data_IF_002872595291
#
_entry.id   IF_002872595291
#
_cell.length_a   1.000
_cell.length_b   1.000
_cell.length_c   1.000
_cell.angle_alpha   90.00
_cell.angle_beta   90.00
_cell.angle_gamma   90.00
#
_symmetry.space_group_name_H-M   'P 1'
#
loop_
_entity.id
_entity.type
_entity.pdbx_description
1 polymer ?
#
# COMPACT_ATOMS: atom_id res chain seq x y z
N UNK A 1 8.41 -45.84 38.23
CA UNK A 1 7.23 -46.48 38.91
C UNK A 1 6.59 -47.07 37.57
N UNK A 2 5.74 -48.52 38.06
CA UNK A 2 4.89 -49.11 36.86
C UNK A 2 3.32 -48.47 36.76
N UNK A 3 3.20 -47.91 36.07
CA UNK A 3 1.66 -47.47 35.39
C UNK A 3 1.21 -47.37 33.94
N UNK A 4 -0.39 -47.56 33.60
CA UNK A 4 -0.35 -47.46 32.18
C UNK A 4 -0.08 -46.31 31.55
N UNK A 5 0.92 -46.35 30.26
CA UNK A 5 1.19 -45.34 29.72
C UNK A 5 0.08 -44.92 28.92
N UNK A 6 -0.07 -43.17 28.59
CA UNK A 6 -1.38 -43.20 27.85
C UNK A 6 -0.83 -42.93 26.25
N UNK A 7 0.14 -43.77 25.46
CA UNK A 7 0.97 -43.69 24.08
C UNK A 7 0.67 -45.19 23.95
N UNK A 8 0.67 -46.26 24.55
CA UNK A 8 1.18 -47.65 24.29
C UNK A 8 0.10 -48.48 24.59
N UNK A 9 -0.79 -48.26 25.91
CA UNK A 9 -2.08 -48.38 26.76
C UNK A 9 -1.37 -49.67 27.60
N UNK A 10 0.27 -49.91 27.83
CA UNK A 10 0.72 -51.10 28.57
C UNK A 10 1.06 -50.45 30.10
N UNK A 11 1.12 -50.69 31.11
CA UNK A 11 1.62 -51.07 32.24
C UNK A 11 3.09 -50.92 32.30
N UNK A 12 4.06 -49.72 32.17
CA UNK A 12 5.48 -49.82 31.85
C UNK A 12 6.20 -48.96 33.01
N UNK A 13 7.39 -48.84 32.94
CA UNK A 13 8.22 -47.76 33.78
C UNK A 13 8.02 -46.07 33.15
N UNK A 14 7.35 -45.03 34.41
CA UNK A 14 7.50 -44.12 34.05
C UNK A 14 8.41 -43.17 34.85
N UNK A 15 9.28 -42.04 34.38
CA UNK A 15 10.14 -41.46 35.12
C UNK A 15 9.64 -40.85 36.36
N UNK A 16 8.28 -40.17 36.15
CA UNK A 16 8.17 -39.87 37.51
C UNK A 16 6.25 -40.04 37.60
N UNK A 17 5.75 -39.96 38.64
CA UNK A 17 4.08 -40.49 39.15
C UNK A 17 3.28 -39.21 38.19
N UNK A 18 3.95 -38.46 37.79
CA UNK A 18 3.18 -37.29 37.01
C UNK A 18 2.71 -37.55 36.00
N UNK A 19 3.93 -38.40 35.02
CA UNK A 19 3.96 -38.56 33.30
C UNK A 19 3.71 -39.26 33.29
N UNK A 20 2.54 -39.26 31.91
CA UNK A 20 2.04 -39.54 31.14
C UNK A 20 1.97 -40.81 30.06
N UNK A 21 3.87 -40.43 29.88
CA UNK A 21 4.34 -41.71 29.12
C UNK A 21 5.29 -42.31 29.32
N UNK A 22 5.36 -43.45 29.10
CA UNK A 22 6.65 -44.33 29.70
C UNK A 22 7.69 -44.35 28.88
N UNK A 23 8.85 -44.82 29.59
CA UNK A 23 10.26 -44.67 29.57
C UNK A 23 10.68 -45.03 27.33
N UNK A 24 10.23 -45.90 27.56
CA UNK A 24 9.72 -46.88 26.39
C UNK A 24 9.70 -45.68 25.10
N UNK A 25 8.36 -45.45 25.24
CA UNK A 25 7.34 -44.66 24.46
C UNK A 25 8.22 -43.28 23.91
N UNK A 26 8.91 -42.18 25.29
CA UNK A 26 9.78 -41.52 24.97
C UNK A 26 11.04 -41.86 24.13
N UNK A 27 12.22 -43.30 24.12
CA UNK A 27 13.24 -43.69 23.89
C UNK A 27 12.59 -43.49 22.23
N UNK A 28 11.48 -44.29 21.98
CA UNK A 28 10.93 -43.93 20.48
C UNK A 28 10.75 -42.86 19.90
N UNK A 29 10.59 -41.29 20.74
CA UNK A 29 10.33 -39.91 20.06
C UNK A 29 8.64 -39.75 20.07
N UNK A 30 8.33 -40.46 20.92
CA UNK A 30 6.34 -40.02 21.30
C UNK A 30 6.03 -39.84 22.41
N UNK A 31 5.29 -38.82 22.23
CA UNK A 31 4.68 -37.97 23.89
C UNK A 31 3.44 -38.05 23.65
N UNK A 32 2.64 -38.28 24.79
CA UNK A 32 1.52 -38.15 25.15
C UNK A 32 0.53 -36.79 25.47
N UNK A 33 0.40 -35.79 24.77
CA UNK A 33 -0.36 -34.31 25.17
C UNK A 33 -1.41 -34.36 25.97
N UNK A 34 -1.57 -34.12 27.27
CA UNK A 34 -2.46 -33.96 28.15
C UNK A 34 -3.80 -32.90 28.11
N UNK A 35 -3.60 -31.89 27.09
CA UNK A 35 -4.27 -31.12 26.83
C UNK A 35 -5.14 -31.28 25.80
N UNK A 36 -4.87 -32.12 24.71
CA UNK A 36 -5.41 -32.47 23.02
C UNK A 36 -5.23 -33.99 23.50
N UNK A 37 -5.40 -34.76 24.09
CA UNK A 37 -5.14 -36.16 24.35
C UNK A 37 -4.74 -37.16 23.11
N UNK A 38 -3.62 -36.01 22.19
CA UNK A 38 -2.86 -36.68 21.18
C UNK A 38 -1.54 -37.67 21.67
N UNK A 39 -1.44 -38.60 20.78
CA UNK A 39 0.15 -38.71 20.88
C UNK A 39 1.20 -38.34 19.65
N UNK A 40 1.97 -37.54 19.80
CA UNK A 40 2.63 -36.59 19.00
C UNK A 40 4.47 -36.98 19.32
N UNK A 41 4.97 -36.50 18.20
CA UNK A 41 6.65 -36.46 18.24
C UNK A 41 7.49 -35.87 19.34
N UNK A 42 8.26 -35.96 20.31
CA UNK A 42 8.57 -34.97 20.86
C UNK A 42 8.91 -33.83 20.34
N UNK A 43 9.55 -33.44 19.21
CA UNK A 43 9.56 -32.28 18.74
C UNK A 43 8.39 -31.14 18.61
N UNK A 44 7.20 -31.73 18.90
CA UNK A 44 5.86 -30.83 19.21
C UNK A 44 5.32 -30.72 20.26
N UNK A 45 6.78 -30.78 21.26
CA UNK A 45 6.42 -30.27 22.72
C UNK A 45 8.17 -29.00 22.91
N UNK A 46 7.38 -28.02 23.75
CA UNK A 46 8.43 -27.35 24.49
C UNK A 46 9.54 -28.29 25.29
N UNK A 47 10.56 -27.74 25.74
CA UNK A 47 11.36 -27.99 26.56
C UNK A 47 11.46 -27.01 27.98
N UNK A 48 10.83 -27.70 29.04
CA UNK A 48 11.20 -26.98 30.22
C UNK A 48 12.35 -27.79 31.06
N UNK A 49 13.53 -26.60 31.67
CA UNK A 49 14.93 -27.77 31.87
C UNK A 49 15.36 -28.81 31.31
N UNK A 50 15.39 -28.96 30.20
CA UNK A 50 15.64 -30.12 29.09
C UNK A 50 14.65 -31.11 29.12
N UNK A 51 13.43 -30.83 29.33
CA UNK A 51 12.39 -32.04 29.72
C UNK A 51 11.48 -31.78 28.77
N UNK A 52 11.10 -32.56 27.70
CA UNK A 52 9.23 -32.14 27.56
C UNK A 52 8.54 -32.11 28.41
N UNK A 53 7.60 -30.74 28.00
CA UNK A 53 6.47 -30.35 28.75
C UNK A 53 5.74 -31.51 28.70
N UNK A 54 4.32 -31.37 28.94
CA UNK A 54 3.16 -32.21 29.35
C UNK A 54 1.74 -31.84 28.35
N UNK A 55 2.38 -30.86 27.79
CA UNK A 55 1.25 -30.71 26.32
C UNK A 55 2.65 -30.07 25.23
N UNK A 56 1.76 -29.99 24.14
CA UNK A 56 2.27 -29.73 22.89
C UNK A 56 2.10 -28.44 22.48
N UNK A 57 3.04 -28.09 21.51
CA UNK A 57 3.62 -26.98 21.07
C UNK A 57 2.40 -25.99 21.30
N UNK A 58 1.60 -26.74 20.15
CA UNK A 58 -0.11 -26.12 19.46
C UNK A 58 -0.86 -25.88 20.71
N UNK A 59 -0.54 -26.59 21.93
CA UNK A 59 -1.96 -26.60 22.90
C UNK A 59 -1.36 -25.45 24.14
N UNK A 60 0.12 -25.50 23.77
CA UNK A 60 0.29 -24.28 24.72
C UNK A 60 0.34 -22.82 24.31
N UNK A 61 0.45 -22.88 22.82
CA UNK A 61 0.23 -21.37 22.45
C UNK A 61 -0.93 -21.03 22.40
N UNK A 62 -1.95 -22.08 22.52
CA UNK A 62 -3.62 -21.69 22.92
C UNK A 62 -3.82 -21.20 23.76
N UNK A 63 -3.15 -21.70 24.78
CA UNK A 63 -3.44 -21.44 26.28
C UNK A 63 -2.60 -20.39 26.71
N UNK A 64 -0.83 -20.01 26.22
CA UNK A 64 -0.33 -18.73 26.28
C UNK A 64 -1.55 -17.71 25.95
N UNK A 65 -2.20 -17.74 24.90
CA UNK A 65 -2.51 -16.69 23.77
C UNK A 65 -3.82 -16.16 24.73
N UNK A 66 -4.79 -17.13 25.01
CA UNK A 66 -5.54 -16.64 25.89
C UNK A 66 -5.60 -16.37 27.12
N UNK A 67 -4.56 -16.54 27.97
CA UNK A 67 -4.09 -15.81 29.20
C UNK A 67 -3.42 -14.95 28.78
N UNK A 68 -3.43 -14.28 27.73
CA UNK A 68 -2.78 -13.08 27.08
C UNK A 68 -4.30 -11.85 27.23
N UNK A 69 -5.03 -12.64 26.72
CA UNK A 69 -6.49 -12.04 26.13
C UNK A 69 -6.88 -12.12 27.73
N UNK A 70 -7.03 -13.00 28.33
CA UNK A 70 -7.78 -12.81 29.92
C UNK A 70 -7.38 -11.65 30.64
N UNK A 71 -5.61 -11.65 31.04
CA UNK A 71 -5.34 -10.83 31.63
C UNK A 71 -5.07 -9.15 31.40
N UNK A 72 -5.84 -8.94 29.92
CA UNK A 72 -5.65 -7.89 29.11
C UNK A 72 -4.56 -7.12 28.34
N UNK A 73 -2.88 -8.44 28.83
CA UNK A 73 -2.46 -7.98 28.12
C UNK A 73 -1.76 -7.56 27.33
N UNK A 74 -2.66 -7.69 25.55
CA UNK A 74 -2.99 -7.31 24.67
C UNK A 74 -3.02 -5.87 24.13
N UNK A 75 -4.25 -5.68 25.21
CA UNK A 75 -4.82 -4.19 25.54
C UNK A 75 -4.10 -3.64 25.93
N UNK A 76 -3.08 -3.29 26.76
CA UNK A 76 -2.03 -3.21 27.50
C UNK A 76 -1.11 -1.72 26.33
N UNK A 77 -1.70 -0.18 26.15
CA UNK A 77 -1.34 0.83 25.51
C UNK A 77 0.42 0.78 25.36
N UNK A 78 1.23 -0.15 25.53
CA UNK A 78 2.58 -0.36 25.52
C UNK A 78 2.86 -1.49 24.71
N UNK A 79 2.28 -2.39 24.93
CA UNK A 79 1.98 -3.78 24.00
C UNK A 79 1.58 -2.92 22.36
N UNK A 80 -0.01 -2.36 22.48
CA UNK A 80 -0.28 -1.91 21.47
C UNK A 80 1.01 -1.08 20.51
N UNK A 81 1.59 -0.02 21.18
CA UNK A 81 2.30 0.93 20.58
C UNK A 81 3.99 -0.31 20.04
N UNK A 82 4.03 -1.34 20.73
CA UNK A 82 4.99 -1.40 19.85
C UNK A 82 4.94 -2.67 19.08
N UNK A 83 3.63 -3.38 18.97
CA UNK A 83 3.35 -3.83 17.96
C UNK A 83 3.20 -2.88 16.57
N UNK A 84 2.54 -1.92 16.56
CA UNK A 84 2.00 -0.94 15.93
C UNK A 84 3.14 -0.55 15.02
N UNK A 85 4.41 0.05 16.17
CA UNK A 85 5.89 0.25 15.46
C UNK A 85 6.57 -0.51 14.50
N UNK A 86 6.26 -2.55 15.17
CA UNK A 86 6.79 -3.16 14.74
C UNK A 86 6.30 -3.58 12.77
N UNK A 87 4.92 -3.25 12.78
CA UNK A 87 4.01 -3.03 11.77
C UNK A 87 4.16 -1.78 10.84
N UNK A 88 4.62 -0.72 11.60
CA UNK A 88 4.91 0.34 10.51
C UNK A 88 6.41 0.09 10.17
N UNK A 89 7.39 -0.54 10.48
CA UNK A 89 8.76 -0.81 10.26
C UNK A 89 8.76 -2.18 9.28
N UNK A 90 7.55 -3.50 9.14
CA UNK A 90 7.36 -4.00 8.27
C UNK A 90 7.31 -3.50 7.37
N UNK A 91 6.00 -2.51 7.02
CA UNK A 91 5.28 -2.42 5.93
C UNK A 91 6.62 -0.93 5.80
N UNK A 92 7.38 -0.47 5.88
CA UNK A 92 8.09 0.32 5.33
C UNK A 92 9.32 -0.55 4.66
N UNK A 93 10.01 -1.80 5.16
CA UNK A 93 10.80 -2.71 5.00
C UNK A 93 10.10 -3.10 3.16
N UNK A 94 8.94 -3.47 3.39
CA UNK A 94 8.09 -4.34 2.31
C UNK A 94 7.64 -2.86 1.02
N UNK A 95 7.90 -1.75 1.17
CA UNK A 95 7.92 -0.57 0.48
C UNK A 95 9.19 0.02 -0.19
N UNK A 96 9.90 -0.35 0.66
CA UNK A 96 11.45 -0.09 0.10
C UNK A 96 11.58 -1.06 -1.36
N UNK A 97 11.61 -1.95 -1.02
CA UNK A 97 11.91 -3.34 -2.37
C UNK A 97 10.91 -2.69 -3.33
N UNK A 98 11.38 -2.60 -4.09
CA UNK A 98 10.32 -1.93 -5.77
C UNK A 98 9.94 -3.50 -6.04
N UNK A 99 10.19 -4.52 -6.13
CA UNK A 99 9.49 -5.60 -6.96
C UNK A 99 8.27 -5.28 -5.86
N UNK A 100 8.55 -5.71 -4.42
CA UNK A 100 7.68 -5.94 -3.71
C UNK A 100 5.94 -4.97 -4.01
N UNK A 101 6.71 -4.14 -3.93
CA UNK A 101 6.14 -2.65 -3.57
C UNK A 101 5.13 -2.34 -5.09
N UNK A 102 5.60 -2.72 -6.24
CA UNK A 102 4.93 -3.24 -7.42
C UNK A 102 4.22 -4.16 -7.56
N UNK A 103 4.61 -5.42 -6.82
CA UNK A 103 3.46 -6.28 -6.85
C UNK A 103 2.08 -6.19 -6.17
N UNK A 104 2.27 -5.33 -4.93
CA UNK A 104 1.20 -5.18 -3.91
C UNK A 104 0.23 -4.08 -5.05
N UNK A 105 0.92 -2.87 -5.58
CA UNK A 105 0.30 -1.69 -6.51
C UNK A 105 -0.59 -2.27 -7.25
N UNK A 106 0.03 -3.51 -8.35
CA UNK A 106 -0.15 -4.49 -9.64
C UNK A 106 -1.86 -4.82 -8.61
N UNK A 107 -1.60 -5.62 -7.61
CA UNK A 107 -2.53 -6.54 -6.94
C UNK A 107 -3.84 -5.31 -6.33
N UNK A 108 -3.99 -4.35 -6.23
CA UNK A 108 -4.58 -3.36 -5.51
C UNK A 108 -5.01 -3.14 -6.79
N UNK A 109 -4.39 -2.67 -7.95
CA UNK A 109 -5.34 -2.07 -9.11
C UNK A 109 -6.05 -3.01 -9.84
N UNK A 110 -5.60 -4.04 -9.88
CA UNK A 110 -6.41 -5.37 -10.05
C UNK A 110 -7.66 -5.78 -9.82
N UNK A 111 -7.83 -5.58 -8.16
CA UNK A 111 -9.04 -5.52 -7.48
C UNK A 111 -9.87 -4.19 -7.67
N UNK A 112 -9.23 -3.23 -7.75
CA UNK A 112 -9.89 -2.10 -8.31
C UNK A 112 -10.48 -1.84 -10.01
N UNK A 113 -10.08 -2.89 -10.84
CA UNK A 113 -10.42 -3.29 -11.95
C UNK A 113 -11.62 -3.85 -11.96
N UNK A 114 -11.54 -5.36 -11.07
CA UNK A 114 -12.53 -6.06 -11.10
C UNK A 114 -13.66 -5.35 -9.98
N UNK A 115 -13.41 -4.47 -9.08
CA UNK A 115 -14.46 -3.96 -8.34
C UNK A 115 -15.09 -2.89 -9.53
N UNK A 116 -14.64 -2.77 -10.42
CA UNK A 116 -15.20 -1.79 -11.37
C UNK A 116 -16.24 -2.17 -12.28
N UNK A 117 -15.78 -3.72 -12.65
CA UNK A 117 -16.72 -4.77 -13.45
C UNK A 117 -17.97 -5.10 -12.73
N UNK A 118 -17.73 -5.22 -11.50
CA UNK A 118 -18.77 -6.43 -10.61
C UNK A 118 -19.68 -5.13 -10.05
N UNK A 119 -19.06 -4.47 -9.21
CA UNK A 119 -19.79 -3.43 -8.71
C UNK A 119 -20.42 -2.29 -9.16
N UNK A 120 -21.99 -1.97 -9.90
CA UNK A 120 -22.47 -1.05 -10.42
C UNK A 120 -22.65 0.52 -9.57
N UNK A 121 -22.38 0.34 -8.23
CA UNK A 121 -22.74 1.15 -7.45
C UNK A 121 -21.35 2.03 -7.38
N UNK A 122 -20.12 1.37 -7.34
CA UNK A 122 -18.69 1.51 -7.27
C UNK A 122 -18.61 2.13 -8.68
N UNK A 123 -18.46 1.63 -9.66
CA UNK A 123 -18.83 1.68 -11.05
C UNK A 123 -18.94 3.19 -11.27
N UNK A 124 -20.61 3.38 -10.74
CA UNK A 124 -21.40 4.75 -10.91
C UNK A 124 -20.78 6.02 -9.85
N UNK A 125 -20.39 5.74 -8.65
CA UNK A 125 -19.39 6.55 -8.16
C UNK A 125 -17.96 7.53 -8.74
N UNK A 126 -17.75 6.32 -9.64
CA UNK A 126 -16.43 6.32 -10.24
C UNK A 126 -16.50 7.45 -11.25
N UNK A 127 -17.72 7.00 -11.67
CA UNK A 127 -17.96 8.31 -13.21
C UNK A 127 -18.40 9.38 -12.42
N UNK A 128 -19.56 9.44 -11.55
CA UNK A 128 -19.90 10.77 -10.65
C UNK A 128 -19.07 11.38 -10.49
N UNK A 129 -17.60 10.85 -9.98
CA UNK A 129 -16.77 11.37 -9.16
C UNK A 129 -15.78 12.24 -9.95
N UNK A 130 -15.76 11.38 -11.35
CA UNK A 130 -15.19 12.01 -13.12
C UNK A 130 -16.00 13.35 -13.23
N UNK A 131 -17.17 12.27 -13.49
CA UNK A 131 -18.33 13.69 -14.23
C UNK A 131 -17.97 14.65 -13.48
N UNK A 132 -17.85 14.88 -12.06
CA UNK A 132 -18.09 16.25 -10.98
C UNK A 132 -16.50 16.96 -10.81
N UNK A 133 -15.48 16.00 -10.91
CA UNK A 133 -14.25 16.59 -11.24
C UNK A 133 -14.34 17.70 -12.92
N UNK A 134 -14.73 16.53 -14.01
CA UNK A 134 -15.06 17.42 -15.05
C UNK A 134 -15.90 18.44 -15.22
N UNK A 135 -16.98 19.06 -14.56
CA UNK A 135 -17.92 19.85 -14.31
C UNK A 135 -17.87 20.65 -13.05
N UNK A 136 -16.80 20.92 -12.65
CA UNK A 136 -15.72 21.80 -11.49
C UNK A 136 -14.43 22.17 -12.27
N UNK A 137 -14.28 21.46 -13.53
CA UNK A 137 -13.45 22.49 -15.12
C UNK A 137 -14.35 23.29 -15.78
N UNK A 138 -14.29 24.77 -14.13
CA UNK A 138 -15.02 25.86 -15.11
C UNK A 138 -14.29 25.83 -16.24
N UNK A 139 -14.25 25.92 -17.17
CA UNK A 139 -13.53 26.83 -18.16
C UNK A 139 -13.73 25.79 -20.26
N UNK A 140 -13.92 26.81 -21.34
CA UNK A 140 -14.25 26.29 -22.46
C UNK A 140 -13.45 25.55 -23.63
N UNK A 141 -11.99 25.05 -23.04
CA UNK A 141 -10.90 24.70 -23.68
C UNK A 141 -10.85 23.71 -24.55
N UNK A 142 -11.50 24.16 -25.51
CA UNK A 142 -11.88 23.15 -27.02
C UNK A 142 -10.49 22.31 -27.81
N UNK A 143 -11.39 21.15 -28.43
CA UNK A 143 -9.78 20.24 -29.18
C UNK A 143 -9.18 21.48 -29.76
N UNK A 144 -9.99 22.37 -30.56
CA UNK A 144 -8.99 22.84 -31.11
C UNK A 144 -8.02 24.16 -30.64
N UNK A 145 -8.19 24.84 -29.56
CA UNK A 145 -7.34 25.71 -28.75
C UNK A 145 -6.49 24.87 -27.99
N UNK A 146 -6.70 23.23 -27.43
CA UNK A 146 -5.44 22.66 -27.56
C UNK A 146 -4.75 22.29 -28.41
N UNK A 147 -5.16 22.24 -29.60
CA UNK A 147 -4.07 21.90 -31.18
C UNK A 147 -3.40 22.83 -30.87
N UNK A 148 -3.95 24.06 -31.24
CA UNK A 148 -3.21 25.53 -31.24
C UNK A 148 -2.18 25.61 -30.16
N UNK A 149 -2.57 25.38 -29.01
CA UNK A 149 -1.44 25.07 -27.76
C UNK A 149 -0.19 24.35 -28.59
N UNK A 150 -0.38 23.39 -28.44
CA UNK A 150 0.10 22.41 -28.71
C UNK A 150 1.66 23.17 -29.92
N UNK A 151 0.79 23.31 -30.90
CA UNK A 151 1.84 24.09 -32.25
C UNK A 151 2.42 25.60 -31.51
N UNK A 152 1.68 26.27 -30.93
CA UNK A 152 1.94 27.26 -30.12
C UNK A 152 3.72 26.81 -29.15
N UNK A 153 3.35 25.63 -28.89
CA UNK A 153 4.39 25.29 -27.88
C UNK A 153 5.49 23.99 -28.78
N UNK A 154 5.32 24.08 -29.52
CA UNK A 154 6.82 23.48 -30.91
C UNK A 154 6.26 21.96 -30.57
N UNK A 155 4.85 21.67 -30.04
CA UNK A 155 4.85 20.01 -29.45
C UNK A 155 5.99 19.28 -28.79
N UNK A 156 6.45 20.89 -27.96
CA UNK A 156 7.34 20.44 -26.94
C UNK A 156 6.52 20.73 -25.41
N UNK A 157 7.52 19.75 -24.20
CA UNK A 157 6.82 20.14 -23.09
C UNK A 157 7.11 21.77 -22.88
N UNK A 158 6.00 22.50 -22.22
CA UNK A 158 6.48 24.01 -22.15
C UNK A 158 7.43 24.54 -20.83
N UNK A 159 7.69 23.21 -19.96
CA UNK A 159 8.69 23.08 -18.75
C UNK A 159 10.18 23.15 -19.54
N UNK A 160 10.17 21.37 -19.78
CA UNK A 160 11.76 20.53 -19.77
C UNK A 160 12.01 20.80 -21.17
N UNK A 161 11.09 21.16 -22.44
CA UNK A 161 11.23 20.75 -23.97
C UNK A 161 11.19 19.89 -23.90
N UNK A 162 10.88 18.78 -23.66
CA UNK A 162 10.92 17.09 -24.41
C UNK A 162 9.49 17.13 -25.01
N UNK A 163 9.82 16.59 -26.03
CA UNK A 163 8.98 15.77 -27.16
C UNK A 163 8.22 14.20 -26.95
N UNK A 164 7.75 14.31 -25.51
CA UNK A 164 7.12 13.33 -25.22
C UNK A 164 5.86 13.44 -25.19
N UNK A 165 4.97 12.03 -24.70
CA UNK A 165 3.99 12.18 -24.72
C UNK A 165 3.26 13.24 -23.71
N UNK A 166 2.90 14.52 -24.21
CA UNK A 166 2.18 15.69 -23.78
C UNK A 166 1.29 15.14 -23.43
N UNK A 167 0.88 16.21 -21.95
CA UNK A 167 -1.00 16.30 -21.41
C UNK A 167 -1.27 17.78 -21.04
N UNK A 168 -2.13 17.86 -20.79
CA UNK A 168 -2.44 19.44 -20.49
C UNK A 168 -2.67 19.49 -19.21
N UNK A 169 -2.13 20.66 -18.63
CA UNK A 169 -1.12 21.02 -17.41
C UNK A 169 -2.03 22.48 -17.28
N UNK A 170 -2.49 22.40 -15.82
CA UNK A 170 -3.09 23.84 -15.45
C UNK A 170 -1.75 24.59 -14.83
N UNK A 171 -1.47 25.68 -15.51
CA UNK A 171 -0.34 26.60 -14.66
C UNK A 171 -1.09 27.36 -13.30
N UNK A 172 -2.46 27.35 -13.33
CA UNK A 172 -2.93 27.18 -12.09
C UNK A 172 -4.14 26.28 -11.56
N UNK A 173 -3.14 25.30 -10.66
CA UNK A 173 -4.08 24.38 -10.26
C UNK A 173 -5.43 24.58 -9.94
N UNK A 174 -6.54 23.20 -10.78
CA UNK A 174 -7.40 23.42 -10.33
C UNK A 174 -8.31 23.44 -9.15
N UNK A 175 -7.68 22.53 -8.08
CA UNK A 175 -7.24 22.49 -6.58
C UNK A 175 -7.31 24.02 -6.13
N UNK A 176 -7.13 25.29 -6.69
CA UNK A 176 -6.47 26.30 -6.78
C UNK A 176 -7.88 27.49 -7.07
N UNK A 177 -8.49 26.63 -7.65
CA UNK A 177 -9.76 27.34 -8.71
C UNK A 177 -8.97 27.89 -9.79
N UNK A 178 -8.42 26.95 -10.93
CA UNK A 178 -7.62 27.59 -11.75
C UNK A 178 -8.22 27.20 -13.24
N UNK A 179 -8.89 27.42 -13.84
CA UNK A 179 -10.17 27.19 -14.92
C UNK A 179 -9.09 26.54 -16.14
N UNK A 180 -10.45 25.63 -17.13
CA UNK A 180 -9.59 24.79 -17.66
C UNK A 180 -9.84 25.83 -19.15
N UNK A 181 -9.08 26.76 -19.37
CA UNK A 181 -8.58 27.48 -20.63
C UNK A 181 -7.84 27.66 -21.17
N UNK A 182 -7.60 28.18 -22.53
CA UNK A 182 -5.94 28.53 -23.51
C UNK A 182 -5.34 28.65 -22.66
N UNK A 183 -5.08 30.24 -22.32
CA UNK A 183 -4.68 30.82 -21.12
C UNK A 183 -4.06 29.89 -20.17
N UNK A 184 -4.52 29.65 -19.36
CA UNK A 184 -4.55 28.65 -17.81
C UNK A 184 -3.91 26.91 -18.35
N UNK A 185 -3.51 26.70 -19.46
CA UNK A 185 -3.13 25.10 -19.87
C UNK A 185 -2.48 25.21 -20.70
N UNK A 186 -1.00 24.66 -20.75
CA UNK A 186 0.34 24.33 -21.40
C UNK A 186 0.40 22.91 -21.30
N UNK A 187 1.19 22.66 -22.44
CA UNK A 187 2.01 21.37 -22.23
C UNK A 187 2.85 21.08 -21.39
N UNK A 188 2.42 19.56 -20.89
CA UNK A 188 3.68 19.05 -20.43
C UNK A 188 3.82 17.62 -20.29
N UNK A 189 5.07 16.95 -19.89
CA UNK A 189 5.26 15.90 -20.30
C UNK A 189 4.67 15.31 -18.46
N UNK A 190 4.97 14.05 -18.93
CA UNK A 190 3.91 13.28 -17.38
C UNK A 190 5.07 13.50 -16.16
N UNK A 191 6.06 13.54 -16.64
CA UNK A 191 7.01 13.50 -15.74
C UNK A 191 7.01 15.26 -14.98
N UNK A 192 6.98 16.18 -15.86
CA UNK A 192 6.48 17.69 -15.31
C UNK A 192 5.22 17.83 -14.52
N UNK A 193 4.35 17.71 -15.33
CA UNK A 193 2.74 16.96 -14.56
C UNK A 193 3.07 17.21 -13.20
N UNK A 194 3.36 15.69 -12.84
CA UNK A 194 3.52 14.70 -11.96
C UNK A 194 4.39 15.12 -10.64
N UNK A 195 5.45 16.10 -11.22
CA UNK A 195 6.08 16.64 -10.47
C UNK A 195 5.50 18.58 -9.90
N UNK A 196 4.82 18.96 -10.86
CA UNK A 196 4.35 20.36 -10.54
C UNK A 196 3.20 20.26 -9.84
N UNK A 197 2.00 19.25 -9.87
CA UNK A 197 1.22 18.54 -9.30
C UNK A 197 0.20 20.19 -8.60
N UNK A 198 -0.50 20.08 -7.69
CA UNK A 198 -0.66 21.60 -6.85
C UNK A 198 -0.25 22.92 -6.66
N UNK A 199 1.41 22.53 -6.74
CA UNK A 199 2.24 23.70 -6.27
C UNK A 199 2.15 24.75 -7.45
N UNK A 200 2.65 26.00 -6.90
CA UNK A 200 2.72 26.96 -7.82
C UNK A 200 3.60 27.06 -9.41
N UNK A 201 3.04 27.07 -9.77
CA UNK A 201 3.96 26.93 -11.05
C UNK A 201 4.98 27.70 -11.15
N UNK A 202 5.73 28.97 -10.50
CA UNK A 202 6.23 29.90 -10.64
C UNK A 202 7.56 29.34 -9.82
N UNK A 203 6.85 28.82 -8.33
CA UNK A 203 8.00 28.62 -7.27
C UNK A 203 8.29 27.05 -7.76
N UNK A 204 7.82 26.29 -8.55
CA UNK A 204 8.33 24.84 -8.62
C UNK A 204 9.38 24.84 -9.71
N UNK A 205 8.76 25.86 -10.57
CA UNK A 205 9.31 25.52 -12.12
C UNK A 205 10.92 26.40 -11.43
N UNK A 206 11.13 27.68 -10.95
CA UNK A 206 12.17 27.95 -10.52
C UNK A 206 13.56 27.00 -9.76
N UNK A 207 12.81 26.10 -8.92
CA UNK A 207 13.31 24.86 -8.57
C UNK A 207 14.09 23.68 -9.01
N UNK A 208 13.03 23.82 -10.44
CA UNK A 208 13.92 22.53 -11.39
C UNK A 208 14.83 22.80 -11.70
N UNK A 209 15.99 21.64 -12.05
CA UNK A 209 17.17 21.52 -12.47
C UNK A 209 17.35 21.86 -14.45
N UNK A 210 15.96 22.03 -15.01
CA UNK A 210 16.00 22.49 -16.64
C UNK A 210 15.41 23.83 -16.37
N UNK A 211 15.10 24.41 -15.41
CA UNK A 211 14.85 26.03 -15.79
C UNK A 211 15.44 26.95 -16.50
N UNK A 212 14.32 27.27 -17.46
CA UNK A 212 14.62 28.58 -18.46
C UNK A 212 13.81 29.42 -18.44
N UNK A 213 14.24 30.88 -18.50
CA UNK A 213 14.13 32.21 -18.40
C UNK A 213 13.26 32.23 -19.69
N UNK A 214 13.61 31.79 -20.94
CA UNK A 214 12.87 31.69 -22.12
C UNK A 214 11.60 30.90 -22.12
N UNK A 215 11.64 30.30 -21.53
CA UNK A 215 10.26 28.84 -20.92
C UNK A 215 9.51 29.67 -20.30
N UNK A 216 9.56 30.16 -19.33
CA UNK A 216 9.24 30.90 -18.34
C UNK A 216 8.40 32.05 -19.19
N UNK A 217 9.38 32.83 -19.81
CA UNK A 217 8.78 33.98 -20.23
C UNK A 217 7.44 33.99 -21.45
N UNK A 218 7.79 32.88 -22.05
CA UNK A 218 6.82 32.12 -23.25
C UNK A 218 5.59 31.87 -22.15
N UNK A 219 5.80 30.66 -21.04
CA UNK A 219 4.58 30.83 -20.55
C UNK A 219 3.82 31.94 -19.86
N UNK A 220 4.12 32.93 -19.58
CA UNK A 220 3.83 34.09 -18.90
C UNK A 220 3.93 34.74 -19.80
N UNK A 221 3.72 35.17 -20.86
CA UNK A 221 2.96 35.40 -22.13
C UNK A 221 1.96 35.03 -22.93
N UNK A 222 2.07 33.49 -22.50
CA UNK A 222 0.59 32.40 -22.70
C UNK A 222 -0.44 32.82 -21.98
N UNK A 223 -0.24 32.96 -20.85
CA UNK A 223 -1.28 33.20 -19.84
C UNK A 223 -1.96 34.19 -19.85
N UNK A 224 -0.67 35.55 -20.19
CA UNK A 224 -1.36 36.93 -20.77
C UNK A 224 -2.18 37.13 -21.70
N UNK A 225 -2.33 35.83 -22.54
CA UNK A 225 -3.31 36.35 -23.79
C UNK A 225 -2.67 36.03 -24.81
N UNK A 226 -1.33 36.25 -24.72
CA UNK A 226 -1.24 36.31 -26.35
C UNK A 226 -1.79 35.48 -27.61
N UNK A 227 -2.92 34.78 -27.64
CA UNK A 227 -3.76 33.98 -28.92
C UNK A 227 -4.71 34.71 -28.96
N UNK A 228 -5.35 35.49 -28.78
CA UNK A 228 -6.84 36.52 -29.38
C UNK A 228 -6.30 35.76 -31.08
N UNK A 229 -6.21 35.04 -31.76
CA UNK A 229 -6.17 34.24 -33.09
C UNK A 229 -8.24 35.05 -33.44
N UNK A 230 -8.11 36.43 -34.41
CA UNK A 230 -9.49 36.85 -34.36
C UNK A 230 -10.38 36.22 -34.99
N UNK A 231 -11.47 36.66 -34.13
CA UNK A 231 -12.71 35.58 -34.35
C UNK A 231 -12.71 35.43 -36.23
N UNK A 232 -13.21 34.77 -36.84
CA UNK A 232 -13.28 34.73 -38.51
C UNK A 232 -15.03 35.11 -38.18
N UNK A 233 -14.88 36.29 -38.73
CA UNK A 233 -16.55 37.04 -38.79
C UNK A 233 -17.49 35.76 -39.39
#
# INVERSE_FOLDING_TARGET
MLKTCNVCNATKEHASWKSTTCNDCLSKGLKYCSRCNKTLALGDFYLCRGKPMGMCKACEKKRSQQGKIDSGYLDRPEVIAKRNLSSKINKRKVYQDPIRRRQIYDRHNERLRERYKQDANYKEKVIASNRAYKEGLVGTLTAEEWQNTLEHFNNQCAYCGAETKLCREHVVPISKKGLNETQNVVPACISCNSSKKDKDMLEWYKETKFFSEARLAKIMEWKGGASRAPKRS
#
